data_IF_038049219321
#
_entry.id   IF_038049219321
#
_cell.length_a   1.000
_cell.length_b   1.000
_cell.length_c   1.000
_cell.angle_alpha   90.00
_cell.angle_beta   90.00
_cell.angle_gamma   90.00
#
_symmetry.space_group_name_H-M   'P 1'
#
loop_
_entity.id
_entity.type
_entity.pdbx_description
1 polymer ?
#
# COMPACT_ATOMS: atom_id res chain seq x y z
N UNK A 1 -9.89 -44.21 4.22
CA UNK A 1 -8.81 -44.45 4.87
C UNK A 1 -7.76 -44.88 3.83
N UNK A 2 -7.80 -45.42 2.87
CA UNK A 2 -6.63 -45.54 1.82
C UNK A 2 -6.64 -44.52 1.00
N UNK A 3 -7.69 -43.75 0.61
CA UNK A 3 -7.37 -42.59 -0.37
C UNK A 3 -7.03 -41.33 0.52
N UNK A 4 -7.57 -41.12 1.82
CA UNK A 4 -6.61 -40.20 2.66
C UNK A 4 -4.93 -40.58 2.87
N UNK A 5 -4.64 -41.60 3.31
CA UNK A 5 -3.12 -41.67 3.04
C UNK A 5 -2.21 -41.30 1.60
N UNK A 6 -2.87 -42.31 0.54
CA UNK A 6 -2.66 -41.65 -0.91
C UNK A 6 -2.30 -39.90 -0.78
N UNK A 7 -3.52 -39.08 -0.74
CA UNK A 7 -3.33 -37.92 -0.70
C UNK A 7 -2.32 -37.11 -0.24
N UNK A 8 -2.40 -37.59 0.96
CA UNK A 8 -1.48 -36.88 2.74
C UNK A 8 -0.01 -37.70 1.95
N UNK A 9 0.42 -38.25 1.29
CA UNK A 9 1.42 -38.68 0.65
C UNK A 9 1.79 -37.79 -0.24
N UNK A 10 1.43 -37.45 -0.92
CA UNK A 10 1.43 -36.13 -2.41
C UNK A 10 1.74 -34.57 -1.19
N UNK A 11 0.47 -34.48 -0.35
CA UNK A 11 0.20 -33.16 0.31
C UNK A 11 1.53 -32.82 0.96
N UNK A 12 1.94 -33.46 1.63
CA UNK A 12 2.62 -33.13 3.05
C UNK A 12 4.28 -33.05 2.39
N UNK A 13 4.84 -33.48 1.51
CA UNK A 13 5.85 -33.17 0.29
C UNK A 13 5.84 -31.91 -0.20
N UNK A 14 4.33 -31.99 -1.23
CA UNK A 14 4.02 -30.54 -1.69
C UNK A 14 4.10 -29.38 -0.67
N UNK A 15 3.40 -29.48 0.40
CA UNK A 15 3.41 -28.28 1.67
C UNK A 15 4.80 -28.21 1.96
N UNK A 16 5.77 -29.07 2.52
CA UNK A 16 7.19 -28.55 2.33
C UNK A 16 8.25 -28.10 1.69
N UNK A 17 7.81 -28.53 0.16
CA UNK A 17 8.15 -27.47 -0.43
C UNK A 17 7.93 -26.48 -0.89
N UNK A 18 6.32 -25.68 -0.82
CA UNK A 18 5.92 -24.59 -0.84
C UNK A 18 6.22 -23.58 0.52
N UNK A 19 6.52 -24.25 1.70
CA UNK A 19 7.18 -23.78 2.85
C UNK A 19 8.32 -23.45 2.72
N UNK A 20 9.10 -24.41 2.28
CA UNK A 20 11.00 -23.70 1.78
C UNK A 20 10.79 -22.34 0.55
N UNK A 21 9.92 -22.54 -0.76
CA UNK A 21 9.72 -21.24 -1.60
C UNK A 21 9.37 -20.22 -0.86
N UNK A 22 8.27 -20.15 -0.07
CA UNK A 22 7.84 -18.83 0.89
C UNK A 22 8.51 -18.28 1.59
N UNK A 23 9.41 -19.38 2.97
CA UNK A 23 10.34 -18.81 3.26
C UNK A 23 11.53 -18.17 3.10
N UNK A 24 12.43 -18.63 1.63
CA UNK A 24 13.25 -18.05 1.13
C UNK A 24 13.26 -16.83 0.37
N UNK A 25 11.97 -16.17 0.17
CA UNK A 25 11.75 -15.13 -0.20
C UNK A 25 11.37 -14.11 0.40
N UNK A 26 10.69 -14.42 1.50
CA UNK A 26 10.37 -13.31 2.65
C UNK A 26 8.75 -12.66 1.56
N UNK A 27 8.11 -13.69 1.38
CA UNK A 27 7.31 -14.08 0.59
C UNK A 27 5.63 -13.56 1.56
N UNK A 28 5.94 -12.15 1.90
CA UNK A 28 4.72 -11.86 1.91
C UNK A 28 3.55 -11.50 1.17
N UNK A 29 2.65 -11.54 1.25
CA UNK A 29 1.47 -11.39 0.45
C UNK A 29 1.20 -9.99 -0.18
N UNK A 30 1.91 -9.13 0.22
CA UNK A 30 1.96 -7.70 0.01
C UNK A 30 1.60 -7.18 -1.24
N UNK A 31 1.28 -7.80 -2.22
CA UNK A 31 1.31 -7.06 -3.30
C UNK A 31 -0.70 -7.50 -3.37
N UNK A 32 -1.04 -8.34 -2.37
CA UNK A 32 -2.61 -9.04 -2.73
C UNK A 32 -3.28 -8.17 -1.82
N UNK A 33 -3.34 -7.87 -0.73
CA UNK A 33 -3.79 -7.31 0.38
C UNK A 33 -4.11 -5.56 -0.25
N UNK A 34 -5.49 -5.25 0.04
CA UNK A 34 -6.31 -4.09 -0.01
C UNK A 34 -4.80 -3.09 0.12
N UNK A 35 -4.96 -2.42 0.92
CA UNK A 35 -3.41 -1.58 1.58
C UNK A 35 -2.57 -1.46 0.73
N UNK A 36 -1.79 -2.69 0.38
CA UNK A 36 -0.48 -3.07 0.04
C UNK A 36 -0.58 -2.79 -1.42
N UNK A 37 -1.85 -3.13 -2.02
CA UNK A 37 -2.44 -2.93 -3.46
C UNK A 37 -2.31 -1.65 -3.84
N UNK A 38 -2.84 -0.72 -3.02
CA UNK A 38 -3.27 0.50 -3.25
C UNK A 38 -1.45 1.20 -3.46
N UNK A 39 -1.11 1.14 -1.95
CA UNK A 39 0.44 1.25 -2.37
C UNK A 39 1.28 1.25 -3.45
N UNK A 40 1.30 -0.55 -3.77
CA UNK A 40 2.24 -0.85 -4.50
C UNK A 40 1.96 0.16 -6.15
N UNK A 41 0.50 0.32 -6.50
CA UNK A 41 -0.26 0.88 -7.91
C UNK A 41 0.31 2.61 -7.72
N UNK A 42 -0.05 3.05 -6.31
CA UNK A 42 -0.13 4.00 -6.77
C UNK A 42 1.85 4.67 -6.55
N UNK A 43 2.38 4.07 -6.32
CA UNK A 43 4.14 3.72 -6.24
C UNK A 43 4.57 3.43 -7.99
N UNK A 44 4.04 3.05 -8.31
CA UNK A 44 4.25 2.54 -9.86
C UNK A 44 3.81 3.98 -10.96
N UNK A 45 2.97 4.80 -10.70
CA UNK A 45 2.20 5.82 -11.17
C UNK A 45 3.44 7.10 -11.25
N UNK A 46 3.01 7.99 -12.41
CA UNK A 46 3.85 9.34 -11.99
C UNK A 46 3.35 9.88 -11.07
N UNK A 47 4.05 10.46 -9.83
CA UNK A 47 3.03 11.53 -9.12
C UNK A 47 3.21 13.18 -9.64
N UNK A 48 1.94 13.39 -9.28
CA UNK A 48 1.42 15.21 -9.44
C UNK A 48 1.20 15.37 -8.23
N UNK A 49 1.87 16.80 -7.55
CA UNK A 49 1.44 17.47 -6.36
C UNK A 49 0.70 18.89 -6.77
N UNK A 50 -0.31 19.14 -5.96
CA UNK A 50 -1.26 20.02 -6.14
C UNK A 50 -0.13 20.95 -4.90
N UNK A 51 -0.65 22.61 -5.83
CA UNK A 51 0.17 23.80 -5.00
C UNK A 51 0.13 23.70 -3.65
N UNK A 52 -1.10 23.16 -2.88
CA UNK A 52 -1.13 23.32 -1.77
C UNK A 52 -0.24 22.11 -0.99
N UNK A 53 -0.10 20.81 -1.57
CA UNK A 53 0.64 19.85 -0.79
C UNK A 53 1.95 19.59 -1.39
N UNK A 54 2.45 20.68 -2.15
CA UNK A 54 3.95 20.96 -2.52
C UNK A 54 4.11 21.76 -1.28
N UNK A 55 3.36 22.87 -0.91
CA UNK A 55 3.45 23.83 -0.09
C UNK A 55 3.94 22.94 1.54
N UNK A 56 2.63 22.35 1.71
CA UNK A 56 2.63 21.09 2.90
C UNK A 56 3.84 20.48 3.02
N UNK A 57 4.35 19.74 2.01
CA UNK A 57 6.16 18.92 1.96
C UNK A 57 6.55 19.94 2.54
N UNK A 58 6.80 21.74 1.89
CA UNK A 58 7.68 22.41 1.97
C UNK A 58 7.77 22.42 3.91
N UNK A 59 6.52 22.94 4.34
CA UNK A 59 6.47 23.72 5.51
C UNK A 59 6.81 22.37 6.56
N UNK A 60 6.85 21.43 5.95
CA UNK A 60 6.90 19.77 6.70
C UNK A 60 8.21 19.73 6.70
N UNK A 61 9.14 20.13 5.84
CA UNK A 61 10.50 19.19 5.69
C UNK A 61 10.71 18.04 4.82
N UNK A 62 9.52 17.82 3.95
CA UNK A 62 9.34 16.77 3.25
C UNK A 62 9.50 16.51 2.27
N UNK A 63 10.79 15.83 1.62
CA UNK A 63 11.23 15.17 0.33
C UNK A 63 10.38 14.13 -0.05
N UNK A 64 10.13 14.41 -1.77
CA UNK A 64 10.03 13.17 -2.34
C UNK A 64 10.32 11.67 -2.05
N UNK A 65 11.82 11.75 -1.49
CA UNK A 65 12.10 10.38 -1.10
C UNK A 65 11.74 10.18 0.59
N UNK A 66 11.26 10.72 1.39
CA UNK A 66 10.67 10.44 2.77
C UNK A 66 9.20 9.95 2.40
N UNK A 67 8.14 11.06 1.62
CA UNK A 67 7.34 10.85 0.76
C UNK A 67 6.76 9.21 0.62
N UNK A 68 7.89 9.04 -0.24
CA UNK A 68 7.75 7.21 -1.29
C UNK A 68 8.21 6.53 -0.40
N UNK A 69 9.22 6.43 0.44
CA UNK A 69 9.78 5.47 0.93
C UNK A 69 9.15 5.35 2.45
N UNK A 70 8.78 6.40 2.90
CA UNK A 70 8.11 6.56 4.22
C UNK A 70 6.66 6.70 3.97
N UNK A 71 6.15 7.51 4.42
CA UNK A 71 5.06 8.06 4.22
C UNK A 71 3.73 7.23 3.52
N UNK A 72 4.01 6.86 2.24
CA UNK A 72 3.60 6.37 1.51
C UNK A 72 3.88 4.54 1.60
N UNK A 73 5.03 4.20 1.25
CA UNK A 73 5.56 2.48 1.64
C UNK A 73 4.75 2.23 3.02
N UNK A 74 4.73 2.98 3.91
CA UNK A 74 4.61 2.23 5.64
C UNK A 74 3.51 2.86 6.16
N UNK A 75 2.94 3.80 5.06
CA UNK A 75 1.27 4.54 5.21
C UNK A 75 0.60 2.65 5.78
N UNK A 76 -1.22 3.45 6.18
CA UNK A 76 -1.74 2.75 5.90
C UNK A 76 -3.61 3.29 5.35
N UNK A 77 -4.07 3.04 3.88
CA UNK A 77 -5.20 3.07 3.80
C UNK A 77 -6.22 3.35 4.24
N UNK A 78 -6.89 4.11 4.69
CA UNK A 78 -8.23 4.47 5.37
C UNK A 78 -9.47 4.27 4.24
N UNK A 79 -9.78 3.27 4.21
CA UNK A 79 -11.07 2.84 3.57
C UNK A 79 -11.73 2.83 3.68
N UNK A 80 -12.86 3.47 5.06
CA UNK A 80 -13.74 4.31 5.40
C UNK A 80 -13.94 5.52 4.91
N UNK A 81 -12.60 6.39 4.96
CA UNK A 81 -12.62 7.43 4.70
C UNK A 81 -11.90 7.69 2.81
N UNK A 82 -11.95 6.79 2.55
CA UNK A 82 -11.61 6.88 0.78
C UNK A 82 -12.33 6.68 -0.08
N UNK A 83 -13.19 6.93 -1.12
CA UNK A 83 -14.05 6.55 -2.05
C UNK A 83 -13.26 5.28 -3.57
N UNK A 84 -12.96 4.51 -2.91
CA UNK A 84 -11.90 3.28 -3.96
C UNK A 84 -12.64 3.03 -4.71
N UNK A 85 -13.96 2.77 -5.02
CA UNK A 85 -14.96 2.69 -6.27
C UNK A 85 -15.42 3.72 -7.30
N UNK A 86 -14.74 5.04 -6.87
CA UNK A 86 -14.69 5.81 -7.54
C UNK A 86 -14.23 6.45 -9.18
N UNK A 87 -15.03 6.49 -9.95
CA UNK A 87 -14.25 6.65 -11.94
C UNK A 87 -14.59 7.82 -11.91
N UNK A 88 -13.85 8.34 -12.83
CA UNK A 88 -12.52 7.64 -13.49
C UNK A 88 -11.13 6.95 -12.14
N UNK A 89 -11.15 8.15 -11.42
CA UNK A 89 -9.85 8.27 -10.68
C UNK A 89 -10.74 7.72 -9.12
N UNK A 90 -10.33 6.66 -8.45
CA UNK A 90 -10.22 6.04 -7.01
C UNK A 90 -9.56 7.36 -6.15
N UNK A 91 -10.50 7.65 -5.49
CA UNK A 91 -9.59 8.66 -3.95
C UNK A 91 -9.53 7.61 -2.99
N UNK A 92 -8.12 8.43 -2.12
CA UNK A 92 -7.34 7.22 -1.08
C UNK A 92 -7.65 8.57 -0.07
N UNK A 93 -7.77 7.92 1.19
CA UNK A 93 -6.74 8.64 2.22
C UNK A 93 -5.64 7.75 2.81
N UNK A 94 -4.27 7.85 3.23
CA UNK A 94 -3.84 7.94 3.81
C UNK A 94 -3.36 7.41 5.18
N UNK A 95 -2.76 7.68 6.11
CA UNK A 95 -2.45 7.80 7.13
C UNK A 95 -1.33 7.06 7.21
N UNK A 96 0.40 8.02 8.31
CA UNK A 96 1.25 7.71 8.56
C UNK A 96 1.80 8.45 9.74
N UNK A 97 2.37 7.82 10.34
CA UNK A 97 2.30 6.26 10.49
C UNK A 97 1.53 5.50 10.60
N UNK A 98 1.74 4.03 10.22
CA UNK A 98 0.09 3.14 10.76
C UNK A 98 -0.58 3.19 11.94
N UNK A 99 0.63 3.07 13.01
CA UNK A 99 0.46 3.47 14.40
C UNK A 99 0.88 4.41 14.56
N UNK A 100 -0.45 5.39 15.48
CA UNK A 100 -0.25 6.78 16.19
C UNK A 100 0.17 7.48 14.99
N UNK A 101 -0.91 8.18 13.85
CA UNK A 101 -0.44 8.50 12.53
C UNK A 101 -0.06 10.06 13.16
N UNK A 102 0.37 10.73 12.22
CA UNK A 102 0.65 11.90 12.38
C UNK A 102 0.77 12.76 11.21
N UNK A 103 0.92 11.98 10.06
CA UNK A 103 -0.06 12.36 8.59
C UNK A 103 -1.21 11.73 8.15
N UNK A 104 -1.75 12.60 7.52
CA UNK A 104 -3.23 11.87 6.66
C UNK A 104 -2.49 13.38 5.12
N UNK A 105 -2.65 12.07 4.60
CA UNK A 105 -2.35 12.09 3.08
C UNK A 105 -3.55 11.85 2.15
N UNK A 106 -4.44 12.57 0.98
CA UNK A 106 -5.69 12.79 0.35
C UNK A 106 -4.91 12.99 -0.87
N UNK A 107 -5.50 11.75 -1.63
CA UNK A 107 -4.94 11.99 -3.14
C UNK A 107 -5.76 11.08 -3.82
N UNK A 108 -5.97 11.02 -5.48
CA UNK A 108 -6.60 10.59 -5.94
C UNK A 108 -5.63 9.47 -7.42
N UNK A 109 -5.59 8.39 -7.48
CA UNK A 109 -5.14 7.64 -8.35
C UNK A 109 -5.87 6.78 -9.82
N UNK A 110 -5.60 7.99 -10.65
CA UNK A 110 -5.65 7.76 -11.92
C UNK A 110 -5.00 6.55 -12.53
N UNK A 111 -5.25 6.26 -13.92
CA UNK A 111 -4.47 5.13 -14.79
C UNK A 111 -2.94 5.09 -14.78
N UNK A 112 -2.57 6.43 -15.23
CA UNK A 112 -0.80 6.85 -15.81
C UNK A 112 -0.04 7.24 -14.53
N UNK A 113 -1.34 8.40 -13.64
CA UNK A 113 -1.32 8.96 -12.58
C UNK A 113 -1.23 9.34 -11.05
N UNK A 114 -0.72 9.54 -10.05
CA UNK A 114 -1.28 9.58 -9.01
C UNK A 114 -1.33 11.43 -8.07
N UNK A 115 -2.92 11.90 -8.34
CA UNK A 115 -2.25 12.76 -8.16
C UNK A 115 -2.97 13.54 -6.42
N UNK A 116 -1.79 13.73 -5.88
CA UNK A 116 -1.48 14.47 -4.06
C UNK A 116 -1.77 15.84 -3.92
N UNK A 117 -3.32 15.72 -3.37
CA UNK A 117 -4.52 17.07 -2.97
C UNK A 117 -3.71 18.12 -1.43
N UNK A 118 -3.86 16.53 -0.83
CA UNK A 118 -3.35 17.38 0.59
C UNK A 118 -2.82 16.09 1.87
N UNK A 119 -2.00 17.60 2.12
CA UNK A 119 -0.94 16.83 3.12
C UNK A 119 -1.37 17.78 4.50
N UNK A 120 -2.08 17.17 5.86
CA UNK A 120 -2.07 17.58 6.95
C UNK A 120 -1.17 17.16 7.64
N UNK A 121 -1.07 18.09 8.95
CA UNK A 121 -0.10 17.31 10.20
C UNK A 121 -1.41 17.03 11.07
N UNK A 122 -1.92 15.95 11.50
CA UNK A 122 -2.74 15.51 12.65
C UNK A 122 -2.43 15.65 14.55
N UNK A 123 -1.00 15.82 14.15
CA UNK A 123 -0.74 15.74 15.78
C UNK A 123 0.50 16.57 15.72
#
# INVERSE_FOLDING_TARGET
MRKLKFFLIGLVPGLLLVFFILNKKGASCSGYLPNSRVIAETLSKKMVYSPAFSQAMDENKIDEKFLKDSIITKGEINFEKSNAQKKPCPDYVLAYPSKNPRYEVSFEKCKEEATFHSLKKIR
#
